data_IF_478675589084
#
_entry.id   IF_478675589084
#
_cell.length_a   1.000
_cell.length_b   1.000
_cell.length_c   1.000
_cell.angle_alpha   90.00
_cell.angle_beta   90.00
_cell.angle_gamma   90.00
#
_symmetry.space_group_name_H-M   'P 1'
#
loop_
_entity.id
_entity.type
_entity.pdbx_description
1 polymer ?
#
# COMPACT_ATOMS: atom_id res chain seq x y z
N UNK A 1 -12.11 -5.54 -1.90
CA UNK A 1 -11.43 -5.88 -0.94
C UNK A 1 -10.26 -5.98 -2.51
N UNK A 2 -8.99 -5.74 -2.43
CA UNK A 2 -7.64 -5.41 -3.01
C UNK A 2 -8.12 -4.55 -4.23
N UNK A 3 -8.75 -4.25 -4.39
CA UNK A 3 -8.95 -2.69 -5.03
C UNK A 3 -7.69 -2.00 -5.59
N UNK A 4 -7.03 -1.86 -4.70
CA UNK A 4 -5.61 -1.09 -4.92
C UNK A 4 -4.44 -1.45 -5.21
N UNK A 5 -4.39 -3.08 -4.86
CA UNK A 5 -3.05 -4.10 -4.96
C UNK A 5 -3.22 -3.65 -6.59
N UNK A 6 -3.69 -3.35 -7.66
CA UNK A 6 -3.00 -3.63 -8.87
C UNK A 6 -2.08 -2.69 -9.09
N UNK A 7 -2.37 -1.49 -8.25
CA UNK A 7 -1.49 -0.49 -8.57
C UNK A 7 -0.03 -0.45 -7.68
N UNK A 8 -0.34 -0.96 -6.41
CA UNK A 8 1.17 -1.55 -6.47
C UNK A 8 2.02 -2.30 -7.02
N UNK A 9 1.42 -3.66 -7.48
CA UNK A 9 1.91 -4.31 -8.30
C UNK A 9 2.50 -4.07 -9.42
N UNK A 10 1.71 -3.13 -9.83
CA UNK A 10 2.68 -2.26 -11.17
C UNK A 10 3.94 -1.30 -11.18
N UNK A 11 3.65 -0.75 -9.97
CA UNK A 11 5.28 0.02 -9.48
C UNK A 11 6.03 -0.55 -8.80
N UNK A 12 5.82 -2.34 -8.71
CA UNK A 12 6.89 -3.17 -8.30
C UNK A 12 7.01 -2.74 -6.50
N UNK A 13 6.18 -2.06 -5.88
CA UNK A 13 5.81 -1.35 -4.79
C UNK A 13 5.38 -2.54 -3.50
N UNK A 14 5.10 -3.72 -4.23
CA UNK A 14 4.81 -4.97 -3.29
C UNK A 14 5.90 -5.68 -2.57
N UNK A 15 6.12 -5.50 -1.48
CA UNK A 15 7.16 -6.51 -0.46
C UNK A 15 6.10 -6.26 0.74
N UNK A 16 6.90 -7.49 1.72
CA UNK A 16 6.25 -8.82 2.74
C UNK A 16 5.84 -7.19 3.75
N UNK A 17 6.66 -6.08 3.74
CA UNK A 17 6.26 -5.14 4.85
C UNK A 17 4.65 -4.66 4.34
N UNK A 18 4.56 -3.92 2.83
CA UNK A 18 3.60 -3.84 2.74
C UNK A 18 2.38 -4.81 2.38
N UNK A 19 2.71 -6.36 2.42
CA UNK A 19 1.44 -7.06 2.11
C UNK A 19 0.47 -7.27 3.79
N UNK A 20 1.90 -7.31 4.81
CA UNK A 20 1.61 -7.34 6.47
C UNK A 20 0.61 -6.41 6.74
N UNK A 21 1.10 -5.04 5.91
CA UNK A 21 0.08 -3.82 6.39
C UNK A 21 -0.89 -3.86 6.15
N UNK A 22 -1.58 -4.20 4.57
CA UNK A 22 -2.53 -4.21 3.50
C UNK A 22 -3.16 -5.19 4.45
N UNK A 23 -2.99 -6.58 4.79
CA UNK A 23 -3.51 -7.48 5.07
C UNK A 23 -4.24 -6.76 6.99
N UNK A 24 -3.52 -6.35 7.66
CA UNK A 24 -3.89 -5.51 8.95
C UNK A 24 -4.90 -4.53 8.95
N UNK A 25 -4.45 -3.63 7.40
CA UNK A 25 -6.06 -2.90 7.37
C UNK A 25 -7.13 -3.00 6.74
N UNK A 26 -7.16 -4.07 6.20
CA UNK A 26 -8.12 -4.86 5.23
C UNK A 26 -8.24 -4.38 4.03
N UNK A 27 -6.67 -3.62 3.68
CA UNK A 27 -7.17 -2.93 2.39
C UNK A 27 -7.10 -4.30 1.47
N UNK A 28 -6.57 -5.62 1.73
CA UNK A 28 -6.36 -6.91 0.78
C UNK A 28 -6.63 -8.22 1.80
N UNK A 29 -7.03 -8.84 0.93
CA UNK A 29 -7.40 -10.15 1.79
C UNK A 29 -5.96 -11.50 1.54
N UNK A 30 -6.06 -12.33 2.24
CA UNK A 30 -4.97 -13.71 2.24
C UNK A 30 -5.04 -13.64 0.08
N UNK A 31 -5.92 -13.79 -0.37
CA UNK A 31 -5.79 -14.24 -1.88
C UNK A 31 -4.78 -13.21 -2.60
N UNK A 32 -4.72 -12.25 -1.98
CA UNK A 32 -3.69 -11.38 -2.94
C UNK A 32 -2.47 -12.06 -2.70
N UNK A 33 -1.84 -11.92 -0.80
CA UNK A 33 -1.23 -12.57 -0.18
C UNK A 33 -0.67 -13.76 -1.00
N UNK A 34 -1.27 -14.67 -1.14
CA UNK A 34 -1.31 -15.71 -2.03
C UNK A 34 -1.00 -15.59 -3.67
N UNK A 35 -1.47 -15.09 -4.35
CA UNK A 35 -1.08 -14.66 -5.80
C UNK A 35 0.38 -13.89 -5.86
N UNK A 36 0.84 -12.90 -4.93
CA UNK A 36 1.79 -12.35 -4.82
C UNK A 36 3.07 -13.35 -4.44
N UNK A 37 2.87 -14.46 -3.51
CA UNK A 37 4.11 -15.50 -2.92
C UNK A 37 3.68 -16.60 -4.50
N UNK A 38 3.00 -17.10 -4.98
CA UNK A 38 2.48 -17.70 -6.40
C UNK A 38 3.63 -17.09 -7.46
N UNK A 39 3.42 -15.79 -7.85
CA UNK A 39 4.44 -15.39 -8.77
C UNK A 39 5.67 -15.06 -8.10
N UNK A 40 5.88 -14.50 -7.23
CA UNK A 40 7.65 -15.31 -6.64
C UNK A 40 8.01 -16.50 -6.89
N UNK A 41 7.37 -17.55 -6.86
CA UNK A 41 8.05 -19.15 -6.98
C UNK A 41 8.00 -19.50 -7.95
N UNK A 42 6.75 -18.49 -9.16
CA UNK A 42 6.65 -19.03 -10.20
C UNK A 42 8.18 -17.77 -11.05
N UNK A 43 8.61 -17.33 -10.68
CA UNK A 43 9.91 -16.58 -10.86
C UNK A 43 10.82 -16.59 -10.81
N UNK A 44 11.18 -18.15 -9.43
CA UNK A 44 12.01 -19.22 -9.45
C UNK A 44 12.60 -18.72 -8.08
N UNK A 45 12.20 -18.32 -6.82
CA UNK A 45 11.85 -17.83 -5.20
C UNK A 45 11.88 -19.46 -5.07
N UNK A 46 12.96 -19.88 -4.20
CA UNK A 46 12.81 -20.99 -3.73
C UNK A 46 12.84 -20.63 -1.98
N UNK A 47 11.40 -20.77 -1.44
CA UNK A 47 11.61 -20.34 -0.01
C UNK A 47 10.12 -21.37 0.25
N UNK A 48 10.74 -22.24 1.69
CA UNK A 48 9.08 -22.70 2.17
C UNK A 48 8.28 -21.95 2.50
N UNK A 49 8.68 -20.88 2.80
CA UNK A 49 7.51 -19.79 3.61
C UNK A 49 6.60 -19.06 2.60
N UNK A 50 7.45 -19.02 1.41
CA UNK A 50 6.59 -18.26 0.26
C UNK A 50 6.03 -19.57 -0.37
N UNK A 51 5.72 -20.83 -0.67
CA UNK A 51 5.75 -21.93 -0.80
C UNK A 51 4.17 -22.16 0.24
N UNK A 52 4.56 -21.94 1.36
CA UNK A 52 3.35 -21.79 2.19
C UNK A 52 2.29 -21.17 2.10
N UNK A 53 2.87 -19.57 1.54
CA UNK A 53 1.73 -18.54 1.48
C UNK A 53 1.49 -18.72 0.19
N UNK A 54 1.82 -19.60 -1.08
CA UNK A 54 1.10 -19.47 -2.28
C UNK A 54 -0.20 -20.23 -1.58
N UNK A 55 -0.14 -20.98 -0.92
CA UNK A 55 -0.95 -22.47 -0.61
C UNK A 55 -1.78 -21.91 0.57
N UNK A 56 -2.01 -20.62 1.12
CA UNK A 56 -2.86 -20.18 2.54
C UNK A 56 -4.23 -20.20 2.50
N UNK A 57 -4.62 -20.96 1.91
CA UNK A 57 -6.57 -21.24 1.72
C UNK A 57 -6.58 -22.14 2.94
N UNK A 58 -5.60 -23.09 3.43
CA UNK A 58 -6.04 -23.68 4.68
C UNK A 58 -5.27 -23.27 5.84
N UNK A 59 -5.05 -21.81 5.79
CA UNK A 59 -4.80 -20.79 6.76
C UNK A 59 -5.78 -19.80 6.96
N UNK A 60 -5.66 -19.42 8.42
CA UNK A 60 -6.69 -18.26 8.97
C UNK A 60 -5.71 -17.47 8.60
N UNK A 61 -6.55 -16.13 8.55
CA UNK A 61 -5.33 -14.77 8.11
C UNK A 61 -4.98 -14.62 9.49
N UNK A 62 -4.38 -14.62 10.12
CA UNK A 62 -4.11 -14.62 11.70
C UNK A 62 -2.56 -15.70 11.64
N UNK A 63 -2.22 -16.56 10.98
CA UNK A 63 -1.41 -17.63 10.46
C UNK A 63 -1.04 -16.90 9.30
N UNK A 64 -1.26 -16.42 8.66
CA UNK A 64 -1.07 -15.63 7.15
C UNK A 64 -0.34 -14.32 7.79
N UNK A 65 -0.78 -13.62 8.77
CA UNK A 65 0.17 -12.59 9.48
C UNK A 65 1.41 -12.86 9.69
N UNK A 66 1.19 -14.10 10.98
CA UNK A 66 2.41 -14.61 11.66
C UNK A 66 3.33 -15.04 10.31
N UNK A 67 3.44 -15.46 9.32
CA UNK A 67 3.89 -16.14 8.23
C UNK A 67 4.55 -14.65 7.11
N UNK A 68 3.78 -13.83 7.25
CA UNK A 68 4.52 -12.32 6.65
C UNK A 68 5.57 -12.10 7.49
N UNK A 69 4.89 -12.01 8.80
CA UNK A 69 5.98 -11.40 10.18
C UNK A 69 7.30 -12.32 10.11
N UNK A 70 6.99 -13.84 9.93
CA UNK A 70 8.52 -14.24 9.38
C UNK A 70 9.41 -14.13 8.14
N UNK A 71 8.64 -14.22 7.21
CA UNK A 71 9.04 -14.00 6.01
C UNK A 71 10.66 -12.40 6.71
N UNK A 72 9.63 -11.49 6.62
CA UNK A 72 10.17 -9.94 7.40
C UNK A 72 11.30 -10.39 7.82
N UNK A 73 11.49 -11.12 9.26
CA UNK A 73 12.37 -11.20 9.97
C UNK A 73 13.06 -11.99 9.22
N UNK A 74 13.44 -13.07 8.20
CA UNK A 74 13.99 -13.86 7.70
C UNK A 74 15.21 -12.38 6.67
N UNK A 75 14.46 -11.96 6.17
CA UNK A 75 15.14 -10.56 5.25
C UNK A 75 15.48 -9.84 5.97
N UNK A 76 15.73 -9.98 7.30
CA UNK A 76 16.04 -8.39 8.30
C UNK A 76 15.60 -7.20 8.05
N UNK A 77 14.18 -7.29 8.08
CA UNK A 77 13.18 -6.31 8.11
C UNK A 77 12.80 -6.54 9.28
N UNK A 78 12.50 -5.22 10.16
CA UNK A 78 11.75 -4.66 10.63
C UNK A 78 10.33 -4.40 10.47
N UNK A 79 9.81 -4.92 10.98
CA UNK A 79 8.03 -4.10 9.97
C UNK A 79 7.67 -2.65 10.71
N UNK A 80 8.48 -2.64 12.22
CA UNK A 80 8.05 -1.45 12.75
C UNK A 80 8.86 -0.04 11.94
N UNK A 81 9.73 -0.68 11.96
CA UNK A 81 10.63 0.56 10.78
C UNK A 81 10.29 0.68 9.47
N UNK A 82 9.86 -0.47 8.96
CA UNK A 82 9.21 -0.33 7.47
C UNK A 82 7.55 0.20 7.60
N UNK A 83 7.29 0.36 8.58
CA UNK A 83 5.81 0.73 8.44
C UNK A 83 5.43 1.92 8.00
N UNK A 84 6.45 2.76 8.66
CA UNK A 84 5.91 4.20 7.55
C UNK A 84 5.75 3.80 6.25
N UNK A 85 6.84 3.53 5.42
CA UNK A 85 7.57 3.46 4.17
C UNK A 85 6.09 2.83 3.25
N UNK A 86 5.87 1.39 4.22
CA UNK A 86 4.88 0.83 4.08
C UNK A 86 3.02 1.41 4.00
N UNK A 87 3.02 1.99 4.32
CA UNK A 87 2.01 3.35 4.94
C UNK A 87 1.51 4.38 3.53
N UNK A 88 3.37 4.96 3.24
CA UNK A 88 3.31 5.40 1.97
C UNK A 88 3.36 5.33 0.27
N UNK A 89 3.48 3.95 0.44
CA UNK A 89 3.02 2.85 -0.37
C UNK A 89 1.59 3.15 -0.92
N UNK A 90 1.01 2.07 -0.04
CA UNK A 90 -0.45 2.52 -0.20
C UNK A 90 -1.10 3.32 -0.21
N UNK A 91 -0.49 4.44 0.35
CA UNK A 91 -1.06 5.82 0.33
C UNK A 91 -1.31 5.93 -1.37
N UNK A 92 0.17 6.15 -1.64
CA UNK A 92 0.37 6.76 -3.09
C UNK A 92 -0.65 5.54 -3.98
N UNK A 93 -0.85 4.30 -3.83
CA UNK A 93 -1.53 3.46 -5.03
C UNK A 93 -3.06 3.99 -4.34
N UNK A 94 -3.72 4.22 -3.52
CA UNK A 94 -5.16 4.65 -3.27
C UNK A 94 -5.22 5.70 -4.00
N UNK A 95 -4.45 7.14 -3.24
CA UNK A 95 -4.03 8.22 -4.18
C UNK A 95 -4.26 8.63 -5.41
N UNK A 96 -3.54 7.29 -6.24
CA UNK A 96 -3.44 7.37 -7.68
C UNK A 96 -4.28 6.91 -8.20
N UNK A 97 -5.12 5.89 -8.04
CA UNK A 97 -6.25 5.25 -8.23
C UNK A 97 -7.31 6.33 -8.18
N UNK A 98 -7.80 7.26 -6.84
CA UNK A 98 -8.28 8.43 -6.86
C UNK A 98 -8.20 9.34 -7.89
N UNK A 99 -7.05 9.32 -8.29
CA UNK A 99 -6.73 10.80 -9.00
C UNK A 99 -7.13 10.45 -10.56
N UNK A 100 -6.73 8.81 -10.77
CA UNK A 100 -7.07 8.59 -12.24
C UNK A 100 -9.00 8.53 -12.20
N UNK A 101 -9.56 8.24 -11.10
CA UNK A 101 -10.92 7.95 -11.20
C UNK A 101 -11.86 8.71 -12.18
N UNK A 102 -12.67 8.10 -12.43
CA UNK A 102 -14.03 9.04 -13.37
C UNK A 102 -15.23 9.36 -12.06
N UNK A 103 -15.20 9.88 -10.73
CA UNK A 103 -15.75 10.47 -9.63
C UNK A 103 -15.76 11.54 -10.62
N UNK A 104 -16.47 12.18 -10.01
CA UNK A 104 -17.01 13.87 -10.25
C UNK A 104 -16.07 14.67 -9.15
N UNK A 105 -15.48 15.57 -9.20
CA UNK A 105 -14.91 16.75 -8.09
C UNK A 105 -15.22 16.24 -6.82
N UNK A 106 -16.18 16.54 -6.46
CA UNK A 106 -17.12 16.22 -5.02
C UNK A 106 -16.66 15.20 -4.59
N UNK A 107 -17.70 14.03 -5.10
CA UNK A 107 -17.25 12.94 -5.02
C UNK A 107 -15.38 12.76 -4.74
N UNK A 108 -14.69 12.83 -5.78
CA UNK A 108 -13.52 13.09 -5.16
C UNK A 108 -12.67 13.79 -4.06
N UNK A 109 -13.02 15.17 -4.01
CA UNK A 109 -13.00 15.24 -2.28
C UNK A 109 -13.50 14.44 -1.43
N UNK A 110 -14.56 14.07 -1.24
CA UNK A 110 -15.22 13.18 0.09
C UNK A 110 -14.28 12.03 0.01
N UNK A 111 -14.02 11.57 -1.08
CA UNK A 111 -12.70 10.03 -0.87
C UNK A 111 -11.81 10.34 -0.10
N UNK A 112 -11.15 11.43 -0.98
CA UNK A 112 -9.97 12.20 -0.23
C UNK A 112 -9.91 12.49 1.08
N UNK A 113 -11.17 12.88 1.53
CA UNK A 113 -10.80 13.14 2.71
C UNK A 113 -11.03 12.04 4.07
N UNK A 114 -11.91 10.89 3.41
CA UNK A 114 -12.32 9.73 4.01
C UNK A 114 -10.30 9.04 4.12
N UNK A 115 -9.82 8.96 3.03
CA UNK A 115 -8.36 8.71 2.90
C UNK A 115 -7.19 9.38 3.86
N UNK A 116 -7.36 10.55 3.72
CA UNK A 116 -6.64 11.55 5.42
C UNK A 116 -6.93 10.94 6.01
N UNK A 117 -8.25 11.02 6.83
CA UNK A 117 -8.45 10.29 8.10
C UNK A 117 -8.07 8.75 8.00
N UNK A 118 -8.09 7.49 7.09
CA UNK A 118 -7.95 6.83 7.16
C UNK A 118 -6.42 6.44 7.49
N UNK A 119 -5.67 6.62 6.71
CA UNK A 119 -4.07 7.37 6.95
C UNK A 119 -3.70 8.05 8.30
N UNK A 120 -4.50 8.61 9.47
CA UNK A 120 -4.29 8.76 11.00
C UNK A 120 -3.68 10.59 10.39
N UNK A 121 -4.08 11.36 9.24
CA UNK A 121 -3.60 12.58 8.87
C UNK A 121 -2.19 12.79 8.76
N UNK A 122 -2.00 12.34 7.57
CA UNK A 122 -0.81 12.50 7.84
C UNK A 122 -0.33 13.90 7.05
N UNK A 123 0.71 14.36 7.55
CA UNK A 123 1.10 16.00 7.09
C UNK A 123 1.09 16.14 6.19
N UNK A 124 2.22 15.35 5.11
CA UNK A 124 2.02 15.74 3.66
C UNK A 124 0.82 16.00 2.67
N UNK A 125 -0.32 15.07 3.80
CA UNK A 125 -1.31 15.19 3.08
C UNK A 125 -2.45 16.70 3.64
N UNK A 126 -2.09 17.62 4.43
CA UNK A 126 -2.50 18.64 5.63
C UNK A 126 -3.66 19.68 4.48
N UNK A 127 -2.78 19.90 3.00
CA UNK A 127 -3.55 20.09 1.97
C UNK A 127 -4.36 19.67 1.40
N UNK A 128 -4.88 18.71 1.20
CA UNK A 128 -6.28 17.78 0.86
C UNK A 128 -7.03 18.03 1.35
N UNK A 129 -6.75 18.67 2.94
CA UNK A 129 -8.33 18.80 3.51
C UNK A 129 -9.23 19.80 2.96
N UNK A 130 -10.28 20.00 3.53
CA UNK A 130 -11.23 21.09 2.46
C UNK A 130 -10.98 22.28 4.02
N UNK A 131 -10.69 21.95 5.20
CA UNK A 131 -10.52 22.53 5.92
C UNK A 131 -8.64 23.16 6.41
N UNK A 132 -7.86 22.73 4.66
CA UNK A 132 -7.04 23.83 5.16
C UNK A 132 -7.13 25.03 5.15
N UNK A 133 -6.27 25.63 5.66
CA UNK A 133 -5.96 26.92 5.63
C UNK A 133 -5.05 27.82 4.67
N UNK A 134 -5.22 26.89 3.33
CA UNK A 134 -4.09 27.29 2.42
C UNK A 134 -5.21 27.69 1.01
N UNK A 135 -4.59 28.54 0.00
CA UNK A 135 -5.25 28.72 -0.74
C UNK A 135 -4.98 27.45 -1.89
N UNK A 136 -4.66 26.30 -1.49
CA UNK A 136 -4.40 24.83 -2.57
C UNK A 136 -5.98 24.62 -2.65
N UNK A 137 -6.55 24.19 -3.63
CA UNK A 137 -7.07 23.19 -4.06
C UNK A 137 -6.88 22.07 -3.74
N UNK A 138 -8.48 21.20 -2.67
CA UNK A 138 -7.52 19.73 -2.48
C UNK A 138 -7.72 18.86 -3.92
N UNK A 139 -8.06 18.99 -4.68
CA UNK A 139 -7.79 18.14 -6.22
C UNK A 139 -6.02 18.35 -6.68
N UNK A 140 -5.77 20.02 -6.76
CA UNK A 140 -4.36 20.10 -7.14
C UNK A 140 -3.21 19.22 -5.46
N UNK A 141 -3.66 19.73 -4.53
CA UNK A 141 -3.01 18.86 -3.44
C UNK A 141 -2.86 17.34 -3.48
N UNK A 142 -4.20 16.67 -4.08
CA UNK A 142 -4.04 15.37 -4.43
C UNK A 142 -2.81 15.41 -5.59
N UNK A 143 -2.81 15.79 -6.52
CA UNK A 143 -1.64 15.72 -7.68
C UNK A 143 -0.09 16.04 -6.89
N UNK A 144 -0.16 16.70 -6.43
CA UNK A 144 1.13 16.98 -5.69
C UNK A 144 1.61 16.16 -4.91
N UNK A 145 0.54 15.34 -3.79
CA UNK A 145 0.70 14.31 -2.53
C UNK A 145 1.22 13.21 -3.77
N UNK A 146 0.47 13.15 -4.56
CA UNK A 146 0.91 11.49 -5.37
C UNK A 146 2.08 12.29 -6.67
N UNK A 147 2.51 12.96 -6.95
CA UNK A 147 3.61 13.37 -7.73
C UNK A 147 5.07 12.99 -5.83
N UNK A 148 4.91 13.81 -5.46
CA UNK A 148 5.86 13.65 -4.34
C UNK A 148 5.73 12.53 -3.93
N UNK A 149 5.23 11.78 -3.79
CA UNK A 149 5.31 10.08 -3.50
C UNK A 149 5.71 9.47 -4.62
N UNK A 150 6.15 9.41 -5.93
CA UNK A 150 5.99 8.88 -7.27
C UNK A 150 7.80 9.68 -7.25
N UNK A 151 8.00 10.38 -6.71
CA UNK A 151 9.28 10.68 -6.91
C UNK A 151 10.42 10.03 -5.80
N UNK A 152 9.87 10.12 -4.92
CA UNK A 152 10.19 9.57 -3.67
C UNK A 152 10.59 7.91 -3.46
N UNK A 153 9.51 7.12 -4.03
CA UNK A 153 10.22 5.78 -4.23
C UNK A 153 10.63 5.27 -5.82
N UNK A 154 10.95 6.55 -6.71
CA UNK A 154 11.91 6.37 -8.03
C UNK A 154 13.11 6.71 -7.42
N UNK A 155 13.41 7.53 -6.54
CA UNK A 155 14.87 7.98 -6.36
C UNK A 155 15.16 6.55 -4.81
N UNK A 156 14.31 6.40 -4.44
CA UNK A 156 14.71 5.06 -3.46
C UNK A 156 14.66 3.59 -4.53
N UNK A 157 14.19 3.25 -5.48
CA UNK A 157 15.23 2.56 -6.66
C UNK A 157 16.40 2.56 -7.24
N UNK A 158 16.78 3.73 -7.14
CA UNK A 158 17.98 3.96 -7.54
C UNK A 158 19.25 3.42 -6.95
N UNK A 159 19.18 2.86 -5.78
CA UNK A 159 20.15 2.63 -5.06
C UNK A 159 20.92 1.13 -4.92
#
# INVERSE_FOLDING_TARGET
MNEYFPELAKRNLVDWPTLAIGLNNGWINKDAVSEHAFKLLSAGQQDSDIAVLAGSDALSDDEVVALLATLCKKEGIDLQEKRSHALEKWRLAMLSELQHSSLADEDKIERLQELYAEFGYPDDMASCSIYAQNDVDPIDALHQVVAALEQRFASDSGR
#
